data_IF_878705389411
#
_entry.id   IF_878705389411
#
_cell.length_a   1.000
_cell.length_b   1.000
_cell.length_c   1.000
_cell.angle_alpha   90.00
_cell.angle_beta   90.00
_cell.angle_gamma   90.00
#
_symmetry.space_group_name_H-M   'P 1'
#
loop_
_entity.id
_entity.type
_entity.pdbx_description
1 polymer ?
#
# COMPACT_ATOMS: atom_id res chain seq x y z
N UNK A 1 -14.83 -38.34 -19.03
CA UNK A 1 -14.30 -37.94 -19.87
C UNK A 1 -14.68 -36.72 -20.15
N UNK A 2 -13.81 -36.19 -18.63
CA UNK A 2 -13.92 -34.53 -18.74
C UNK A 2 -12.08 -34.57 -18.73
N UNK A 3 -12.00 -33.06 -19.34
CA UNK A 3 -10.57 -32.98 -20.02
C UNK A 3 -9.88 -31.93 -18.75
N UNK A 4 -9.03 -32.44 -18.45
CA UNK A 4 -8.12 -31.85 -17.55
C UNK A 4 -7.87 -30.31 -18.45
N UNK A 5 -7.64 -29.22 -17.95
CA UNK A 5 -7.16 -28.16 -18.54
C UNK A 5 -5.86 -27.16 -17.79
N UNK A 6 -5.39 -27.78 -17.85
CA UNK A 6 -4.40 -26.78 -17.04
C UNK A 6 -3.38 -25.90 -17.06
N UNK A 7 -3.69 -24.72 -16.99
CA UNK A 7 -2.79 -23.49 -17.43
C UNK A 7 -1.15 -23.29 -17.29
N UNK A 8 -0.71 -23.66 -18.47
CA UNK A 8 0.91 -23.78 -18.50
C UNK A 8 1.95 -22.87 -18.38
N UNK A 9 1.17 -21.53 -18.29
CA UNK A 9 2.02 -20.22 -19.32
C UNK A 9 2.48 -19.85 -18.01
N UNK A 10 2.86 -19.68 -16.33
CA UNK A 10 3.08 -18.81 -15.47
C UNK A 10 4.52 -19.51 -15.35
N UNK A 11 5.38 -20.21 -15.60
CA UNK A 11 6.59 -20.78 -14.95
C UNK A 11 7.86 -20.16 -15.91
N UNK A 12 7.24 -18.97 -16.85
CA UNK A 12 8.91 -18.89 -17.75
C UNK A 12 9.37 -18.04 -17.57
N UNK A 13 8.84 -16.68 -16.56
CA UNK A 13 9.55 -15.14 -16.69
C UNK A 13 10.12 -15.12 -15.40
N UNK A 14 10.63 -16.16 -14.82
CA UNK A 14 11.17 -15.83 -12.89
C UNK A 14 13.15 -16.21 -13.16
N UNK A 15 13.38 -16.26 -14.57
CA UNK A 15 15.18 -16.46 -14.72
C UNK A 15 15.39 -15.48 -15.22
N UNK A 16 15.02 -14.24 -15.62
CA UNK A 16 15.43 -12.80 -16.39
C UNK A 16 15.85 -12.02 -15.40
N UNK A 17 14.91 -12.12 -14.41
CA UNK A 17 15.57 -10.29 -13.50
C UNK A 17 16.45 -10.48 -12.45
N UNK A 18 17.08 -11.87 -11.93
CA UNK A 18 18.26 -12.05 -11.24
C UNK A 18 19.60 -11.03 -12.01
N UNK A 19 19.70 -11.23 -13.50
CA UNK A 19 20.71 -11.03 -13.79
C UNK A 19 20.84 -9.67 -14.43
N UNK A 20 19.72 -8.83 -14.32
CA UNK A 20 19.91 -7.41 -14.32
C UNK A 20 20.33 -6.82 -13.27
N UNK A 21 20.13 -7.35 -11.72
CA UNK A 21 20.71 -7.02 -10.63
C UNK A 21 21.69 -7.02 -10.47
N UNK A 22 22.33 -7.70 -11.21
CA UNK A 22 24.14 -8.82 -10.85
C UNK A 22 24.83 -7.27 -11.74
N UNK A 23 24.31 -7.03 -13.04
CA UNK A 23 25.17 -6.01 -14.19
C UNK A 23 25.18 -4.58 -13.22
N UNK A 24 24.01 -3.69 -12.66
CA UNK A 24 23.94 -2.70 -12.06
C UNK A 24 24.92 -2.43 -10.85
N UNK A 25 24.98 -3.69 -9.96
CA UNK A 25 26.15 -3.56 -8.90
C UNK A 25 27.47 -3.39 -9.54
N UNK A 26 27.70 -4.45 -10.43
CA UNK A 26 29.25 -4.42 -10.86
C UNK A 26 29.69 -2.94 -11.72
N UNK A 27 28.55 -2.30 -12.38
CA UNK A 27 28.71 -1.37 -13.15
C UNK A 27 29.07 0.13 -11.69
N UNK A 28 28.34 -0.16 -10.50
CA UNK A 28 28.75 1.07 -9.49
C UNK A 28 30.13 0.59 -9.36
N UNK A 29 30.11 -0.72 -9.28
CA UNK A 29 31.98 -0.93 -8.10
C UNK A 29 33.08 -0.12 -9.46
N UNK A 30 32.74 -0.62 -10.62
CA UNK A 30 33.75 -0.24 -11.81
C UNK A 30 33.40 1.47 -11.72
N UNK A 31 32.53 2.29 -11.33
CA UNK A 31 32.66 3.63 -11.52
C UNK A 31 33.10 3.86 -10.08
N UNK A 32 32.85 3.43 -9.11
CA UNK A 32 33.45 4.07 -7.71
C UNK A 32 35.35 3.82 -7.71
N UNK A 33 35.88 2.49 -8.45
CA UNK A 33 37.01 2.53 -8.94
C UNK A 33 38.06 3.41 -9.50
N UNK A 34 37.19 3.83 -10.58
CA UNK A 34 37.11 5.19 -11.47
C UNK A 34 37.65 6.56 -10.69
N UNK A 35 36.38 6.42 -9.79
CA UNK A 35 36.50 7.94 -8.82
C UNK A 35 37.38 7.74 -8.05
N UNK A 36 37.93 6.53 -7.39
CA UNK A 36 39.54 6.46 -7.05
C UNK A 36 40.50 6.79 -7.48
N UNK A 37 40.90 6.10 -8.57
CA UNK A 37 42.10 6.33 -9.63
C UNK A 37 42.14 7.84 -10.33
N UNK A 38 40.74 8.60 -10.13
CA UNK A 38 40.81 9.97 -10.73
C UNK A 38 41.64 10.84 -9.70
N UNK A 39 41.45 10.86 -8.07
CA UNK A 39 41.81 11.56 -7.22
C UNK A 39 43.23 11.84 -7.57
N UNK A 40 43.16 13.50 -7.53
CA UNK A 40 44.86 13.70 -8.12
C UNK A 40 45.76 13.84 -6.91
N UNK A 41 46.88 13.39 -7.27
CA UNK A 41 47.63 12.79 -6.17
C UNK A 41 48.45 13.97 -5.48
N UNK A 42 47.59 14.20 -3.99
CA UNK A 42 48.52 15.21 -3.11
C UNK A 42 49.64 15.82 -3.76
N UNK A 43 49.88 16.96 -4.28
CA UNK A 43 51.25 17.85 -4.99
C UNK A 43 52.19 17.44 -3.40
N UNK A 44 53.79 17.05 -4.53
CA UNK A 44 55.02 17.05 -3.53
C UNK A 44 55.39 18.09 -3.27
N UNK A 45 55.96 18.26 -1.99
CA UNK A 45 56.48 19.07 -1.06
C UNK A 45 57.35 19.63 -2.17
N UNK A 46 57.52 20.82 -2.51
CA UNK A 46 58.49 21.66 -3.34
C UNK A 46 59.34 22.16 -2.55
N UNK A 47 60.87 21.79 -2.61
CA UNK A 47 62.07 22.09 -1.91
C UNK A 47 62.29 23.42 -1.66
N UNK A 48 62.58 23.98 -0.38
CA UNK A 48 63.36 25.10 -0.23
C UNK A 48 64.26 25.72 -0.90
N UNK A 49 63.86 26.75 -1.66
CA UNK A 49 64.95 27.29 -2.28
C UNK A 49 65.55 28.69 -1.37
N UNK A 50 66.99 28.35 -1.40
CA UNK A 50 67.68 28.95 -0.49
C UNK A 50 68.47 30.72 -1.53
N UNK A 51 67.56 30.96 -0.62
CA UNK A 51 67.93 32.83 -1.35
C UNK A 51 68.53 33.15 -0.14
N UNK A 52 69.69 33.86 -1.26
CA UNK A 52 71.37 34.72 -0.72
C UNK A 52 70.27 36.07 -0.95
N UNK A 53 70.18 36.67 -0.35
CA UNK A 53 71.28 38.07 -0.61
C UNK A 53 70.53 39.12 0.70
N UNK A 54 71.63 39.20 1.99
CA UNK A 54 71.63 40.49 3.11
C UNK A 54 71.58 41.73 2.13
N UNK A 55 70.96 42.43 2.26
CA UNK A 55 70.73 44.22 2.30
C UNK A 55 70.46 44.72 3.62
N UNK A 56 71.17 45.47 3.88
CA UNK A 56 71.21 46.55 4.88
C UNK A 56 69.64 46.92 5.00
N UNK A 57 68.49 47.20 5.64
CA UNK A 57 67.89 47.71 5.86
C UNK A 57 67.56 49.69 6.27
N UNK A 58 67.39 50.51 5.64
CA UNK A 58 67.35 52.22 5.77
C UNK A 58 66.56 52.36 7.12
N UNK A 59 67.45 52.50 8.18
CA UNK A 59 66.85 53.02 9.16
C UNK A 59 65.33 54.45 9.35
N UNK A 60 64.10 54.21 8.99
CA UNK A 60 63.69 55.26 9.28
C UNK A 60 62.54 55.56 8.35
N UNK A 61 62.23 54.72 7.26
CA UNK A 61 60.56 54.74 6.92
C UNK A 61 59.90 53.39 7.08
N UNK A 62 60.27 52.60 8.18
CA UNK A 62 59.38 51.31 8.64
C UNK A 62 58.35 51.56 9.63
N UNK A 63 58.59 52.96 9.88
CA UNK A 63 57.93 53.21 11.53
C UNK A 63 56.56 53.89 10.79
N UNK A 64 57.02 54.54 9.78
CA UNK A 64 55.36 55.40 9.44
C UNK A 64 54.59 54.40 9.14
N UNK A 65 54.97 53.62 7.99
CA UNK A 65 54.75 52.52 7.37
C UNK A 65 53.86 51.66 7.89
N UNK A 66 54.51 51.17 9.18
CA UNK A 66 53.89 50.31 10.20
C UNK A 66 52.84 51.10 10.87
N UNK A 67 52.60 52.26 11.03
CA UNK A 67 51.95 52.51 11.85
C UNK A 67 50.13 52.95 11.04
N UNK A 68 50.75 53.13 9.63
CA UNK A 68 49.10 53.33 8.54
C UNK A 68 48.94 51.55 8.26
N UNK A 69 49.66 50.81 8.42
CA UNK A 69 49.15 49.54 7.89
C UNK A 69 48.44 48.63 8.82
N UNK A 70 49.21 49.56 10.22
CA UNK A 70 48.24 48.50 11.53
C UNK A 70 46.82 47.72 11.39
N UNK A 71 45.92 49.44 11.76
CA UNK A 71 44.47 48.97 11.13
C UNK A 71 44.30 48.26 10.01
N UNK A 72 45.07 48.21 9.04
CA UNK A 72 44.56 47.18 8.05
C UNK A 72 44.52 45.74 8.21
N UNK A 73 45.92 45.28 8.93
CA UNK A 73 46.12 43.65 9.88
C UNK A 73 44.81 43.78 10.31
N UNK A 74 44.31 44.75 11.70
CA UNK A 74 43.39 44.16 12.27
C UNK A 74 42.22 43.50 11.92
N UNK A 75 41.77 44.84 10.62
CA UNK A 75 40.72 44.29 9.67
C UNK A 75 40.27 43.18 9.10
N UNK A 76 41.75 42.62 8.49
CA UNK A 76 42.26 41.58 7.74
C UNK A 76 41.81 40.65 8.84
N UNK A 77 42.89 40.35 10.38
CA UNK A 77 42.57 39.48 11.05
C UNK A 77 40.98 38.97 11.52
N UNK A 78 39.97 40.11 11.72
CA UNK A 78 38.86 40.37 12.37
C UNK A 78 37.75 39.98 10.79
N UNK A 79 38.34 39.52 9.76
CA UNK A 79 37.20 38.79 8.68
C UNK A 79 37.93 37.61 8.40
N UNK A 80 39.27 37.25 8.82
CA UNK A 80 39.80 35.43 8.82
C UNK A 80 38.95 35.40 10.22
N UNK A 81 38.99 36.04 10.92
CA UNK A 81 38.48 35.33 12.37
C UNK A 81 36.18 35.29 11.84
N UNK A 82 36.18 35.79 11.33
CA UNK A 82 34.72 35.97 10.20
C UNK A 82 34.75 34.87 9.74
N UNK A 83 35.43 34.19 8.88
CA UNK A 83 35.27 33.42 7.81
C UNK A 83 35.66 32.23 8.44
N UNK A 84 36.52 32.02 9.40
CA UNK A 84 36.48 30.95 10.28
C UNK A 84 35.39 30.24 10.94
N UNK A 85 34.77 31.68 11.89
CA UNK A 85 33.32 30.94 12.94
C UNK A 85 32.35 31.03 11.14
N UNK A 86 32.24 31.20 10.30
CA UNK A 86 31.76 30.86 8.98
C UNK A 86 31.58 29.71 8.99
N UNK A 87 33.04 29.07 8.60
CA UNK A 87 33.35 28.04 8.43
C UNK A 87 33.09 26.76 9.37
N UNK A 88 33.41 26.94 10.77
CA UNK A 88 32.82 26.38 11.84
C UNK A 88 30.99 26.30 11.55
N UNK A 89 29.98 27.61 11.55
CA UNK A 89 29.03 27.00 11.09
C UNK A 89 28.74 26.32 10.05
N UNK A 90 29.07 26.19 9.32
CA UNK A 90 28.61 25.17 7.73
C UNK A 90 28.93 24.03 8.34
N UNK A 91 30.00 23.71 8.89
CA UNK A 91 30.62 22.64 9.16
C UNK A 91 29.78 21.34 10.25
N UNK A 92 29.27 22.80 11.60
CA UNK A 92 28.11 22.30 12.40
C UNK A 92 26.86 21.79 11.60
N UNK A 93 26.18 22.94 10.69
CA UNK A 93 25.18 22.40 10.41
C UNK A 93 25.33 21.07 9.19
N UNK A 94 25.82 20.66 8.61
CA UNK A 94 26.19 19.69 8.11
C UNK A 94 26.57 18.38 9.03
N UNK A 95 26.90 18.42 9.81
CA UNK A 95 26.86 16.88 11.25
C UNK A 95 25.43 17.39 11.31
N UNK A 96 24.49 18.10 12.01
CA UNK A 96 23.25 18.04 12.03
C UNK A 96 22.24 17.43 11.29
N UNK A 97 22.98 18.39 9.59
CA UNK A 97 22.18 17.17 8.79
C UNK A 97 22.06 15.53 8.66
N UNK A 98 23.68 15.34 8.61
CA UNK A 98 23.63 14.32 8.24
C UNK A 98 23.57 13.37 9.28
N UNK A 99 23.60 13.56 10.70
CA UNK A 99 22.55 13.13 12.06
C UNK A 99 21.28 12.67 11.93
N UNK A 100 20.27 13.83 11.30
CA UNK A 100 19.12 14.01 11.07
C UNK A 100 18.76 12.71 10.38
N UNK A 101 19.99 12.76 8.78
CA UNK A 101 19.28 11.51 8.04
C UNK A 101 20.04 10.71 8.35
N UNK A 102 20.50 10.51 8.77
CA UNK A 102 20.98 9.08 10.00
C UNK A 102 19.90 8.47 10.48
N UNK A 103 18.90 9.39 11.80
CA UNK A 103 18.14 9.10 12.39
C UNK A 103 17.00 8.74 11.55
N UNK A 104 16.81 9.45 10.14
CA UNK A 104 15.51 8.89 9.67
C UNK A 104 15.58 7.83 8.71
N UNK A 105 16.88 7.01 8.25
CA UNK A 105 17.36 6.09 7.50
C UNK A 105 17.04 4.47 8.61
N UNK A 106 17.57 5.30 9.85
CA UNK A 106 17.01 4.22 11.00
C UNK A 106 16.05 3.77 11.21
N UNK A 107 14.96 4.88 11.32
CA UNK A 107 13.32 4.82 11.33
C UNK A 107 12.78 4.10 10.43
N UNK A 108 12.95 4.59 8.82
CA UNK A 108 12.70 3.51 7.76
C UNK A 108 13.20 2.50 7.44
N UNK A 109 14.04 2.09 8.05
CA UNK A 109 14.87 0.78 8.22
C UNK A 109 14.04 0.15 8.99
N UNK A 110 13.91 0.46 10.27
CA UNK A 110 12.85 -0.11 11.23
C UNK A 110 11.48 -0.38 10.77
N UNK A 111 10.56 0.75 10.21
CA UNK A 111 9.38 0.40 9.58
C UNK A 111 9.25 -0.69 8.82
N UNK A 112 10.58 -0.66 7.75
CA UNK A 112 10.43 -2.09 6.69
C UNK A 112 10.38 -3.19 7.41
N UNK A 113 11.32 -3.25 8.47
CA UNK A 113 11.39 -4.94 9.03
C UNK A 113 9.89 -4.84 9.65
N UNK A 114 9.52 -3.73 10.66
CA UNK A 114 8.23 -3.86 10.93
C UNK A 114 7.04 -4.66 10.31
N UNK A 115 6.90 -3.49 8.38
CA UNK A 115 6.00 -4.09 7.66
C UNK A 115 6.31 -5.64 7.08
N UNK A 116 7.70 -6.21 6.98
CA UNK A 116 8.36 -7.85 6.61
C UNK A 116 7.62 -8.19 7.32
N UNK A 117 8.03 -8.34 8.94
CA UNK A 117 7.31 -9.49 9.98
C UNK A 117 5.51 -9.05 10.15
N UNK A 118 5.28 -7.96 9.67
CA UNK A 118 3.66 -7.96 9.37
C UNK A 118 2.53 -9.08 8.23
N UNK A 119 3.80 -8.82 7.12
CA UNK A 119 3.61 -10.02 6.08
C UNK A 119 3.39 -11.13 6.30
N UNK A 120 4.64 -11.55 6.62
CA UNK A 120 5.20 -12.74 6.71
C UNK A 120 3.92 -13.25 8.20
N UNK A 121 3.65 -12.83 8.83
CA UNK A 121 2.46 -13.21 9.77
C UNK A 121 0.83 -13.21 8.87
N UNK A 122 1.23 -12.10 8.28
CA UNK A 122 -0.42 -12.49 7.57
C UNK A 122 -0.35 -14.00 6.46
N UNK A 123 0.88 -14.62 5.79
CA UNK A 123 1.28 -15.73 5.33
C UNK A 123 1.33 -16.57 6.17
N UNK A 124 1.19 -17.17 7.20
CA UNK A 124 1.19 -17.95 7.96
C UNK A 124 -0.13 -18.03 8.71
N UNK A 125 -1.14 -16.51 8.39
CA UNK A 125 -2.48 -17.12 8.86
C UNK A 125 -2.85 -17.60 7.89
N UNK A 126 -2.80 -17.02 6.56
CA UNK A 126 -3.51 -17.59 5.45
C UNK A 126 -2.93 -19.44 5.11
N UNK A 127 -1.58 -19.88 5.57
CA UNK A 127 -1.28 -21.10 5.79
C UNK A 127 -2.15 -21.78 6.76
N UNK A 128 -2.22 -21.24 7.77
CA UNK A 128 -2.79 -22.29 8.50
C UNK A 128 -4.16 -22.28 8.56
N UNK A 129 -4.90 -21.25 7.85
CA UNK A 129 -6.48 -21.47 7.15
C UNK A 129 -6.31 -22.52 6.53
N UNK A 130 -5.92 -22.43 5.24
CA UNK A 130 -5.66 -23.39 3.98
C UNK A 130 -5.58 -24.92 4.71
N UNK A 131 -4.40 -25.36 5.50
CA UNK A 131 -4.59 -26.25 6.39
C UNK A 131 -5.96 -26.75 7.11
N UNK A 132 -6.18 -25.88 7.86
CA UNK A 132 -8.08 -26.06 8.42
C UNK A 132 -8.72 -26.29 7.42
N UNK A 133 -9.18 -25.64 6.30
CA UNK A 133 -10.10 -25.99 5.38
C UNK A 133 -9.57 -27.58 4.74
N UNK A 134 -8.75 -27.64 4.59
CA UNK A 134 -8.15 -29.15 3.64
C UNK A 134 -8.22 -30.28 4.56
N UNK A 135 -8.02 -30.43 5.94
CA UNK A 135 -8.72 -30.97 7.27
C UNK A 135 -9.85 -30.98 6.83
N UNK A 136 -10.55 -30.39 6.98
CA UNK A 136 -12.22 -30.32 7.47
C UNK A 136 -12.62 -30.84 6.00
N UNK A 137 -12.26 -31.05 4.80
CA UNK A 137 -12.32 -31.10 3.34
C UNK A 137 -12.11 -32.71 3.57
N UNK A 138 -11.11 -33.08 4.18
CA UNK A 138 -10.71 -34.51 4.13
C UNK A 138 -11.95 -35.69 5.65
N UNK A 139 -12.20 -34.73 6.56
CA UNK A 139 -13.35 -35.20 7.32
C UNK A 139 -14.84 -35.20 6.36
N UNK A 140 -14.92 -34.13 5.76
CA UNK A 140 -16.19 -34.42 5.22
C UNK A 140 -15.97 -35.37 4.17
N UNK A 141 -15.17 -35.71 3.51
CA UNK A 141 -14.94 -37.15 2.63
C UNK A 141 -15.00 -38.45 3.19
N UNK A 142 -14.32 -38.51 4.36
CA UNK A 142 -14.70 -39.58 4.86
C UNK A 142 -15.97 -39.72 5.70
N UNK A 143 -16.45 -38.71 6.22
CA UNK A 143 -18.17 -38.62 6.19
C UNK A 143 -18.98 -39.22 5.48
N UNK A 144 -18.44 -38.91 4.01
CA UNK A 144 -19.17 -39.02 3.08
C UNK A 144 -18.95 -40.37 2.59
N UNK A 145 -17.61 -40.73 2.74
CA UNK A 145 -17.58 -42.52 2.50
C UNK A 145 -18.14 -43.39 3.16
N UNK A 146 -18.70 -43.20 4.51
CA UNK A 146 -18.86 -43.73 5.58
C UNK A 146 -20.63 -44.27 5.54
N UNK A 147 -21.10 -42.73 5.21
CA UNK A 147 -22.24 -42.90 4.25
C UNK A 147 -22.68 -43.54 3.53
N UNK A 148 -22.29 -43.32 2.29
CA UNK A 148 -21.98 -44.04 0.97
C UNK A 148 -22.22 -45.48 1.39
N UNK A 149 -21.05 -45.95 2.63
CA UNK A 149 -20.98 -47.39 3.13
C UNK A 149 -21.86 -48.24 3.34
N UNK A 150 -22.80 -47.16 4.18
CA UNK A 150 -24.15 -47.29 5.09
C UNK A 150 -25.53 -47.88 4.16
N UNK A 151 -25.40 -47.04 3.37
CA UNK A 151 -26.44 -46.65 1.85
C UNK A 151 -26.32 -48.08 0.93
N UNK A 152 -25.30 -48.40 0.99
CA UNK A 152 -24.87 -49.91 0.10
C UNK A 152 -25.27 -51.01 0.79
N UNK A 153 -25.12 -50.95 2.37
CA UNK A 153 -25.00 -52.49 3.19
C UNK A 153 -27.06 -52.25 3.28
N UNK A 154 -27.20 -51.11 3.53
CA UNK A 154 -28.66 -50.83 3.27
C UNK A 154 -29.77 -51.61 1.85
N UNK A 155 -29.20 -51.28 0.92
CA UNK A 155 -29.61 -51.79 -0.33
C UNK A 155 -29.23 -52.45 -0.47
N UNK A 156 -28.06 -53.66 -0.39
CA UNK A 156 -27.96 -54.76 0.14
C UNK A 156 -29.06 -56.13 0.92
N UNK A 157 -29.40 -55.22 2.16
CA UNK A 157 -30.34 -55.61 2.66
C UNK A 157 -32.08 -55.86 2.27
N UNK A 158 -32.34 -54.48 1.56
CA UNK A 158 -33.35 -54.46 0.86
C UNK A 158 -33.65 -55.35 -0.30
N UNK A 159 -32.31 -55.57 -1.28
CA UNK A 159 -32.26 -56.66 -2.34
C UNK A 159 -32.35 -58.21 -1.83
N UNK A 160 -32.40 -58.64 -0.42
CA UNK A 160 -32.13 -59.78 -0.32
C UNK A 160 -33.47 -60.25 0.36
N UNK A 161 -34.30 -59.28 1.09
CA UNK A 161 -35.77 -59.23 1.35
C UNK A 161 -36.78 -59.36 0.06
N UNK A 162 -36.16 -58.48 -0.71
CA UNK A 162 -37.01 -58.32 -2.23
C UNK A 162 -37.05 -60.08 -2.92
N UNK A 163 -35.02 -60.74 -2.75
CA UNK A 163 -35.29 -61.76 -3.12
C UNK A 163 -36.21 -62.86 -2.19
N UNK A 164 -36.49 -62.60 -1.08
CA UNK A 164 -36.79 -63.80 -0.05
C UNK A 164 -37.98 -63.68 -0.55
N UNK A 165 -38.74 -62.50 -0.52
CA UNK A 165 -40.11 -62.77 -1.28
C UNK A 165 -40.34 -63.21 -2.73
N UNK A 166 -39.34 -62.99 -3.20
CA UNK A 166 -39.66 -63.54 -4.63
C UNK A 166 -39.58 -64.63 -4.63
N UNK A 167 -39.02 -65.65 -3.46
CA UNK A 167 -38.86 -67.38 -3.65
C UNK A 167 -40.32 -67.69 -3.02
N UNK A 168 -41.25 -66.90 -2.75
CA UNK A 168 -42.58 -67.48 -2.28
C UNK A 168 -42.17 -68.14 -1.42
N UNK A 169 -41.67 -68.05 -0.20
CA UNK A 169 -41.42 -68.51 1.13
C UNK A 169 -42.57 -67.79 1.50
N UNK A 170 -43.40 -68.19 2.09
CA UNK A 170 -44.67 -68.05 2.61
C UNK A 170 -44.20 -66.87 4.19
N UNK A 171 -44.27 -65.59 3.66
CA UNK A 171 -43.96 -64.44 4.65
C UNK A 171 -44.23 -65.64 6.21
N UNK A 172 -43.08 -65.99 6.99
CA UNK A 172 -43.37 -66.74 8.25
C UNK A 172 -44.14 -66.34 8.93
N UNK A 173 -45.66 -66.79 8.59
CA UNK A 173 -46.65 -66.33 9.04
C UNK A 173 -47.18 -67.08 10.53
N UNK A 174 -47.04 -66.45 10.98
CA UNK A 174 -47.48 -66.05 12.56
C UNK A 174 -47.29 -64.31 12.06
N UNK A 175 -48.47 -63.81 12.55
CA UNK A 175 -48.57 -62.49 12.89
C UNK A 175 -48.66 -62.37 14.53
N UNK A 176 -47.15 -62.42 14.40
CA UNK A 176 -46.75 -61.91 16.06
C UNK A 176 -47.80 -60.61 15.70
N UNK A 177 -48.81 -60.48 16.28
CA UNK A 177 -49.35 -59.48 17.27
C UNK A 177 -47.91 -58.81 17.53
N UNK A 178 -47.53 -57.29 17.35
CA UNK A 178 -46.16 -56.72 18.17
C UNK A 178 -46.15 -56.71 19.88
N UNK A 179 -45.80 -58.38 20.47
CA UNK A 179 -45.88 -57.82 21.46
C UNK A 179 -45.77 -57.04 22.37
N UNK A 180 -46.17 -56.82 23.60
CA UNK A 180 -46.80 -55.31 24.29
C UNK A 180 -45.19 -54.98 24.75
N UNK A 181 -44.09 -55.70 24.68
CA UNK A 181 -43.30 -55.30 24.95
C UNK A 181 -42.54 -54.54 23.84
N UNK A 182 -42.62 -54.98 22.32
CA UNK A 182 -42.04 -54.51 21.75
C UNK A 182 -43.32 -53.26 21.12
N UNK A 183 -44.21 -52.78 21.01
CA UNK A 183 -44.46 -51.79 21.36
C UNK A 183 -43.94 -50.55 22.04
N UNK A 184 -43.72 -51.16 23.75
CA UNK A 184 -43.06 -50.43 24.41
C UNK A 184 -41.67 -49.86 24.14
N UNK A 185 -41.28 -50.92 23.20
CA UNK A 185 -39.56 -50.72 22.80
C UNK A 185 -40.06 -49.81 21.79
N UNK A 186 -40.61 -49.54 20.59
CA UNK A 186 -41.54 -48.50 19.57
C UNK A 186 -41.25 -47.46 20.36
N UNK A 187 -42.30 -46.90 21.65
CA UNK A 187 -42.65 -45.81 22.44
C UNK A 187 -41.43 -45.38 23.47
N UNK A 188 -40.61 -46.24 24.06
CA UNK A 188 -39.39 -45.64 24.49
C UNK A 188 -38.59 -45.08 23.79
N UNK A 189 -37.83 -45.69 22.33
CA UNK A 189 -37.58 -45.30 21.11
C UNK A 189 -37.65 -43.83 20.48
N UNK A 190 -39.01 -43.70 20.46
CA UNK A 190 -40.09 -42.47 20.13
C UNK A 190 -39.92 -41.33 20.88
N UNK A 191 -40.17 -41.24 22.03
CA UNK A 191 -39.59 -40.61 23.24
C UNK A 191 -38.17 -40.34 23.50
N UNK A 192 -37.03 -41.16 23.32
CA UNK A 192 -35.81 -41.30 22.67
C UNK A 192 -35.16 -40.35 21.48
N UNK A 193 -36.12 -39.88 20.16
CA UNK A 193 -35.77 -39.23 19.51
C UNK A 193 -36.49 -37.81 19.65
N UNK A 194 -37.06 -37.66 20.25
CA UNK A 194 -38.20 -37.12 20.40
C UNK A 194 -37.15 -35.88 21.48
N UNK A 195 -36.93 -36.48 22.49
CA UNK A 195 -35.49 -35.75 23.60
C UNK A 195 -34.37 -35.65 22.39
N UNK A 196 -33.59 -36.41 21.43
CA UNK A 196 -32.60 -36.06 20.75
C UNK A 196 -32.94 -34.79 20.00
N UNK A 197 -34.15 -34.94 19.26
CA UNK A 197 -34.87 -33.70 18.50
C UNK A 197 -34.82 -32.08 19.21
N UNK A 198 -35.54 -31.95 20.11
CA UNK A 198 -35.78 -31.06 21.51
C UNK A 198 -34.00 -30.41 22.32
N UNK A 199 -33.05 -31.89 21.81
CA UNK A 199 -31.72 -31.15 22.44
C UNK A 199 -30.81 -30.54 21.08
N UNK A 200 -31.25 -30.91 19.75
CA UNK A 200 -30.72 -30.78 18.72
C UNK A 200 -31.14 -28.77 18.64
N UNK A 201 -32.28 -28.65 18.65
CA UNK A 201 -33.24 -27.37 18.48
C UNK A 201 -32.54 -26.70 19.59
N UNK A 202 -32.62 -26.73 20.61
CA UNK A 202 -31.87 -25.89 21.89
C UNK A 202 -30.18 -25.56 21.60
N UNK A 203 -29.88 -26.52 21.17
CA UNK A 203 -28.07 -25.96 20.64
C UNK A 203 -28.03 -25.13 19.60
N UNK A 204 -28.93 -24.99 18.53
CA UNK A 204 -29.32 -24.43 17.43
C UNK A 204 -30.30 -22.76 18.00
N UNK A 205 -30.57 -22.71 18.59
CA UNK A 205 -31.31 -22.01 19.30
C UNK A 205 -29.75 -20.68 20.16
N UNK A 206 -28.65 -21.70 20.75
CA UNK A 206 -27.54 -21.37 21.62
C UNK A 206 -26.86 -20.74 20.91
N UNK A 207 -26.59 -21.43 19.60
CA UNK A 207 -25.96 -21.12 18.11
C UNK A 207 -26.40 -19.99 17.97
N UNK A 208 -27.46 -19.42 17.57
CA UNK A 208 -28.11 -18.47 16.91
C UNK A 208 -27.91 -17.44 17.62
N UNK A 209 -28.04 -17.38 19.19
CA UNK A 209 -27.79 -16.18 20.52
C UNK A 209 -26.36 -15.80 20.16
N UNK A 210 -25.70 -16.84 20.22
CA UNK A 210 -23.91 -16.89 20.35
C UNK A 210 -23.70 -15.97 18.72
N UNK A 211 -23.85 -16.41 17.86
CA UNK A 211 -23.48 -15.83 16.19
C UNK A 211 -24.64 -13.98 16.42
N UNK A 212 -25.64 -14.19 17.05
CA UNK A 212 -26.25 -13.10 17.33
C UNK A 212 -25.20 -11.91 18.06
N UNK A 213 -25.11 -12.50 19.10
CA UNK A 213 -24.28 -11.62 19.93
C UNK A 213 -22.17 -10.87 19.44
N UNK A 214 -21.91 -11.98 18.43
CA UNK A 214 -21.24 -12.06 17.87
C UNK A 214 -21.41 -10.73 16.66
N UNK A 215 -21.98 -11.22 15.93
CA UNK A 215 -22.24 -9.83 15.09
C UNK A 215 -22.52 -8.46 15.53
N UNK A 216 -23.30 -8.44 16.64
CA UNK A 216 -23.33 -7.15 17.64
C UNK A 216 -22.06 -6.78 18.20
N UNK A 217 -21.05 -7.46 18.66
CA UNK A 217 -19.68 -7.06 19.10
C UNK A 217 -19.17 -6.10 17.74
N UNK A 218 -18.87 -7.35 16.50
CA UNK A 218 -18.43 -6.51 14.77
C UNK A 218 -19.52 -5.39 14.56
N UNK A 219 -20.24 -4.99 15.14
CA UNK A 219 -21.02 -3.52 14.97
C UNK A 219 -20.57 -3.02 15.64
N UNK A 220 -20.50 -2.82 16.81
CA UNK A 220 -19.88 -2.05 18.09
C UNK A 220 -18.55 -1.18 17.49
N UNK A 221 -17.82 -2.88 17.04
CA UNK A 221 -15.97 -2.38 16.61
C UNK A 221 -16.25 -1.32 15.02
N UNK A 222 -17.16 -2.16 14.82
CA UNK A 222 -17.15 -1.17 13.43
C UNK A 222 -17.25 -0.02 12.83
N UNK A 223 -18.63 -0.04 14.31
CA UNK A 223 -19.14 1.63 14.37
C UNK A 223 -18.11 2.56 14.52
N UNK A 224 -18.57 3.82 13.37
CA UNK A 224 -17.41 4.81 13.95
C UNK A 224 -17.53 5.63 15.18
N UNK A 225 -15.98 4.97 15.73
CA UNK A 225 -16.14 5.58 16.97
C UNK A 225 -16.55 7.21 16.94
N UNK A 226 -17.95 6.94 17.39
CA UNK A 226 -18.52 8.33 18.18
C UNK A 226 -17.46 9.53 17.99
N UNK A 227 -17.63 10.28 17.16
CA UNK A 227 -16.05 10.93 16.86
C UNK A 227 -16.05 11.85 18.74
N UNK A 228 -15.42 11.55 19.53
CA UNK A 228 -14.75 11.81 20.73
C UNK A 228 -15.34 13.07 20.76
N UNK A 229 -16.54 13.31 21.94
CA UNK A 229 -16.58 14.86 22.25
C UNK A 229 -15.66 16.13 22.29
N UNK A 230 -14.97 16.42 20.85
CA UNK A 230 -13.90 17.72 20.49
C UNK A 230 -13.76 17.98 21.81
N UNK A 231 -12.59 17.82 22.82
CA UNK A 231 -12.36 18.41 23.96
C UNK A 231 -12.12 19.81 23.83
N UNK A 232 -13.60 20.16 24.60
CA UNK A 232 -13.74 21.68 24.55
C UNK A 232 -12.77 22.51 24.22
N UNK A 233 -12.31 23.48 23.52
CA UNK A 233 -11.00 23.80 23.80
C UNK A 233 -10.50 24.31 24.87
N UNK A 234 -9.58 23.82 25.72
CA UNK A 234 -9.10 24.04 26.61
C UNK A 234 -9.42 25.69 26.84
N UNK A 235 -9.42 26.57 27.54
CA UNK A 235 -9.18 27.60 28.27
C UNK A 235 -7.67 28.20 27.63
N UNK A 236 -7.74 28.80 26.48
CA UNK A 236 -6.34 29.50 26.08
C UNK A 236 -5.90 30.28 27.39
N UNK A 237 -5.41 29.58 28.26
CA UNK A 237 -5.02 30.81 29.34
C UNK A 237 -3.67 31.66 28.54
N UNK A 238 -4.24 32.72 28.74
CA UNK A 238 -3.55 34.02 27.86
C UNK A 238 -2.33 33.80 28.89
N UNK A 239 -0.95 33.65 27.81
CA UNK A 239 0.32 33.80 28.83
C UNK A 239 0.24 35.45 29.44
N UNK A 240 0.55 35.42 30.77
CA UNK A 240 0.54 36.70 31.47
C UNK A 240 1.43 37.45 30.67
N UNK A 241 1.37 38.93 30.42
CA UNK A 241 2.37 39.55 29.58
C UNK A 241 3.41 39.61 30.21
N UNK A 242 4.62 39.08 29.44
CA UNK A 242 6.41 39.41 29.50
C UNK A 242 6.35 41.17 29.48
N UNK A 243 7.17 41.89 30.11
CA UNK A 243 7.53 43.13 30.41
C UNK A 243 7.85 43.74 29.20
N UNK A 244 6.54 44.44 28.79
CA UNK A 244 6.67 45.35 27.42
C UNK A 244 8.10 45.36 27.24
N UNK A 245 9.18 44.89 25.75
CA UNK A 245 10.51 45.12 25.53
C UNK A 245 10.02 46.99 25.17
N UNK A 246 10.71 47.83 25.55
CA UNK A 246 11.30 49.25 24.88
C UNK A 246 11.34 48.76 23.23
N UNK A 247 10.24 49.44 22.96
CA UNK A 247 9.96 49.86 21.46
C UNK A 247 10.94 50.89 21.01
N UNK A 248 12.06 50.74 20.62
CA UNK A 248 12.78 51.74 19.64
C UNK A 248 12.19 51.85 18.25
N UNK A 249 11.52 53.33 18.52
CA UNK A 249 10.66 53.16 16.73
C UNK A 249 11.55 52.93 15.93
N UNK A 250 11.34 52.15 15.13
CA UNK A 250 11.69 51.58 13.57
C UNK A 250 12.20 53.01 13.00
N UNK A 251 13.64 53.03 12.08
CA UNK A 251 14.06 54.25 11.31
C UNK A 251 12.49 53.86 10.37
N UNK A 252 12.27 55.44 9.57
CA UNK A 252 10.77 55.59 8.45
C UNK A 252 11.65 55.00 7.61
N UNK A 253 10.58 53.99 6.57
CA UNK A 253 10.71 53.12 5.91
C UNK A 253 10.93 54.23 5.03
N UNK A 254 11.85 53.90 3.86
CA UNK A 254 12.06 54.35 2.72
C UNK A 254 10.86 54.05 1.71
N UNK A 255 10.62 56.06 1.08
CA UNK A 255 9.56 56.05 0.27
C UNK A 255 10.01 55.18 -0.89
N UNK A 256 8.37 54.60 -1.39
CA UNK A 256 8.74 53.58 -2.65
C UNK A 256 9.65 55.03 -4.00
N UNK A 257 10.44 54.34 -4.47
CA UNK A 257 11.00 55.06 -5.56
C UNK A 257 9.96 55.16 -6.80
N UNK A 258 9.75 56.55 -7.31
CA UNK A 258 8.78 56.51 -8.30
C UNK A 258 8.94 56.03 -9.65
N UNK A 259 7.58 55.59 -9.59
CA UNK A 259 7.90 54.02 -11.05
C UNK A 259 8.66 54.87 -12.13
N UNK A 260 10.01 54.26 -12.34
CA UNK A 260 10.30 54.48 -13.46
C UNK A 260 9.67 53.92 -15.18
N UNK A 261 9.50 54.95 -16.00
CA UNK A 261 9.07 54.43 -16.73
C UNK A 261 9.41 52.93 -17.42
N UNK A 262 8.62 52.14 -17.78
CA UNK A 262 8.34 50.87 -18.10
C UNK A 262 9.53 51.29 -19.52
N UNK A 263 10.66 49.96 -19.26
CA UNK A 263 11.48 50.32 -20.53
C UNK A 263 10.75 49.50 -21.85
N UNK A 264 10.67 50.09 -22.88
CA UNK A 264 10.31 49.76 -24.22
C UNK A 264 10.68 48.43 -23.96
N UNK A 265 9.60 47.44 -24.78
CA UNK A 265 10.10 45.52 -24.46
C UNK A 265 11.06 46.01 -25.84
N UNK A 266 12.30 45.63 -25.94
CA UNK A 266 12.39 45.28 -27.46
C UNK A 266 11.99 43.79 -27.99
N UNK A 267 11.20 44.30 -29.23
CA UNK A 267 10.54 43.10 -29.91
C UNK A 267 11.30 41.29 -29.29
N UNK A 268 10.83 40.42 -28.78
CA UNK A 268 11.19 39.23 -28.15
C UNK A 268 11.50 38.69 -30.23
N UNK A 269 12.42 37.86 -30.52
CA UNK A 269 12.36 36.96 -31.86
C UNK A 269 11.22 36.03 -32.06
N UNK A 270 10.06 36.64 -32.74
CA UNK A 270 9.26 35.80 -33.18
C UNK A 270 9.42 34.59 -33.30
N UNK A 271 9.48 33.77 -32.14
CA UNK A 271 9.39 32.01 -32.38
C UNK A 271 8.32 31.93 -33.25
N UNK A 272 8.48 31.33 -34.43
CA UNK A 272 7.36 30.64 -35.24
C UNK A 272 6.37 30.20 -34.82
N UNK A 273 5.11 31.27 -34.52
CA UNK A 273 3.82 30.82 -33.92
C UNK A 273 3.67 29.41 -34.14
N UNK A 274 3.49 28.10 -33.33
CA UNK A 274 3.59 26.94 -33.35
C UNK A 274 1.94 27.25 -32.99
N UNK A 275 1.17 27.13 -34.51
CA UNK A 275 -0.11 26.83 -34.74
C UNK A 275 -0.69 25.90 -33.79
N UNK A 276 -1.68 26.73 -32.77
CA UNK A 276 -1.87 26.08 -31.96
C UNK A 276 -2.39 24.44 -32.52
N UNK A 277 -1.97 23.50 -32.05
CA UNK A 277 -2.76 22.19 -31.71
C UNK A 277 -4.40 22.16 -31.85
N UNK A 278 -5.09 22.60 -32.18
CA UNK A 278 -6.43 21.86 -32.51
C UNK A 278 -6.93 21.50 -30.71
N UNK A 279 -7.48 22.01 -30.24
CA UNK A 279 -7.60 21.14 -28.84
C UNK A 279 -8.35 19.64 -28.83
N UNK A 280 -7.41 18.75 -28.70
CA UNK A 280 -7.85 17.26 -29.15
C UNK A 280 -9.25 17.31 -28.72
N UNK A 281 -10.15 17.50 -29.28
CA UNK A 281 -11.61 17.36 -29.15
C UNK A 281 -11.34 15.78 -28.74
N UNK A 282 -12.41 15.00 -27.12
CA UNK A 282 -12.31 13.92 -26.55
C UNK A 282 -12.89 12.92 -28.10
N UNK A 283 -12.16 12.35 -28.43
CA UNK A 283 -12.46 11.38 -29.87
C UNK A 283 -13.29 10.73 -29.15
N UNK A 284 -14.25 10.89 -29.65
CA UNK A 284 -15.90 10.31 -30.06
C UNK A 284 -15.36 9.17 -29.76
N UNK A 285 -16.12 8.47 -29.32
CA UNK A 285 -16.10 6.39 -29.15
C UNK A 285 -17.05 6.17 -30.45
N UNK A 286 -16.52 6.26 -31.44
CA UNK A 286 -17.55 5.93 -33.09
C UNK A 286 -16.86 5.06 -33.69
N UNK A 287 -16.55 4.62 -33.09
CA UNK A 287 -15.98 2.63 -33.71
C UNK A 287 -16.97 1.99 -32.88
N UNK A 288 -17.66 0.96 -33.41
CA UNK A 288 -18.03 0.23 -32.57
C UNK A 288 -17.45 -1.01 -32.52
N UNK A 289 -17.14 -1.37 -31.16
CA UNK A 289 -15.96 -2.38 -30.80
C UNK A 289 -14.73 -1.73 -29.91
N UNK A 290 -14.76 -0.59 -29.42
CA UNK A 290 -13.48 -0.55 -28.52
C UNK A 290 -13.76 -0.29 -27.40
N UNK A 291 -14.18 -0.39 -26.35
CA UNK A 291 -14.57 0.32 -24.87
C UNK A 291 -12.93 -0.44 -24.09
N UNK A 292 -12.50 1.10 -23.73
CA UNK A 292 -11.60 1.01 -22.89
C UNK A 292 -12.08 1.62 -21.37
N UNK A 293 -11.18 0.21 -20.63
CA UNK A 293 -11.48 0.51 -18.94
C UNK A 293 -11.29 2.10 -18.41
N UNK A 294 -9.85 2.76 -18.95
CA UNK A 294 -9.91 3.72 -18.16
C UNK A 294 -10.56 5.07 -19.08
N UNK A 295 -11.57 5.06 -20.00
CA UNK A 295 -12.65 5.92 -19.97
C UNK A 295 -13.39 4.94 -19.44
N UNK A 296 -14.24 3.87 -19.27
CA UNK A 296 -15.43 3.72 -18.37
C UNK A 296 -14.89 4.13 -16.62
N UNK A 297 -13.74 3.93 -16.30
CA UNK A 297 -13.42 4.48 -15.14
C UNK A 297 -13.32 6.20 -15.10
N UNK A 298 -13.17 6.90 -16.11
CA UNK A 298 -13.18 8.53 -16.14
C UNK A 298 -15.33 8.67 -16.42
N UNK A 299 -15.59 7.75 -16.66
CA UNK A 299 -16.80 7.82 -16.97
C UNK A 299 -18.01 8.09 -15.59
N UNK A 300 -17.39 7.13 -14.53
CA UNK A 300 -18.17 6.86 -13.52
C UNK A 300 -17.53 7.48 -12.31
N UNK A 301 -16.59 8.26 -12.44
CA UNK A 301 -15.41 9.33 -11.64
C UNK A 301 -16.39 10.72 -12.07
N UNK A 302 -16.56 10.75 -13.42
CA UNK A 302 -17.32 12.41 -13.73
C UNK A 302 -19.03 12.10 -13.39
N UNK A 303 -19.65 11.12 -13.50
CA UNK A 303 -21.09 11.13 -13.58
C UNK A 303 -21.53 10.25 -12.60
N UNK A 304 -20.62 9.61 -11.67
CA UNK A 304 -21.00 8.53 -10.77
C UNK A 304 -21.91 9.04 -9.52
N UNK A 305 -21.52 10.72 -9.12
CA UNK A 305 -22.38 10.94 -8.37
C UNK A 305 -23.89 11.34 -8.72
N UNK A 306 -24.24 11.10 -9.68
CA UNK A 306 -25.54 11.37 -10.26
C UNK A 306 -26.32 9.44 -9.85
N UNK A 307 -25.48 8.47 -9.81
CA UNK A 307 -25.95 7.18 -9.50
C UNK A 307 -25.37 6.67 -8.07
N UNK A 308 -25.37 7.09 -7.08
CA UNK A 308 -24.86 7.13 -5.77
C UNK A 308 -25.05 5.50 -5.13
N UNK A 309 -25.91 5.06 -5.71
CA UNK A 309 -25.96 3.54 -5.16
C UNK A 309 -25.55 2.56 -6.07
N UNK A 310 -25.03 2.80 -7.16
CA UNK A 310 -24.74 1.93 -8.53
C UNK A 310 -23.03 2.02 -8.33
N UNK A 311 -22.22 3.55 -7.73
CA UNK A 311 -20.76 3.95 -7.95
C UNK A 311 -19.83 2.68 -7.48
N UNK A 312 -20.33 1.85 -6.09
CA UNK A 312 -20.02 0.78 -6.01
C UNK A 312 -19.96 -0.49 -6.82
N UNK A 313 -21.19 -1.03 -6.99
CA UNK A 313 -21.03 -2.07 -8.18
C UNK A 313 -20.36 -1.81 -9.67
N UNK A 314 -20.43 -0.61 -10.11
CA UNK A 314 -19.55 -0.16 -10.92
C UNK A 314 -17.74 -0.13 -11.07
N UNK A 315 -17.38 0.09 -9.94
CA UNK A 315 -16.31 -0.18 -9.46
C UNK A 315 -15.68 -1.04 -9.18
N UNK A 316 -16.83 -2.48 -8.27
CA UNK A 316 -16.21 -3.39 -8.53
C UNK A 316 -16.38 -4.41 -10.05
N UNK A 317 -16.94 -4.29 -10.83
CA UNK A 317 -16.82 -4.15 -12.14
C UNK A 317 -16.12 -3.95 -12.69
N UNK A 318 -15.44 -2.70 -12.52
CA UNK A 318 -14.33 -2.01 -13.00
C UNK A 318 -13.21 -2.36 -12.88
N UNK A 319 -12.97 -3.15 -11.78
CA UNK A 319 -11.97 -4.46 -10.86
C UNK A 319 -11.54 -5.21 -11.65
N UNK A 320 -12.46 -5.76 -11.89
CA UNK A 320 -12.77 -7.28 -12.66
C UNK A 320 -12.22 -7.16 -14.16
N UNK A 321 -13.09 -6.05 -15.06
CA UNK A 321 -12.77 -5.85 -16.71
C UNK A 321 -10.83 -5.65 -16.22
N UNK A 322 -10.33 -4.92 -15.78
CA UNK A 322 -8.61 -4.90 -15.65
C UNK A 322 -8.39 -6.28 -15.82
N UNK A 323 -8.74 -7.13 -15.22
CA UNK A 323 -7.89 -8.58 -15.58
C UNK A 323 -7.95 -8.95 -17.02
N UNK A 324 -8.90 -8.35 -18.04
CA UNK A 324 -9.32 -8.98 -19.00
C UNK A 324 -8.89 -7.99 -20.27
N UNK A 325 -8.39 -6.27 -19.48
CA UNK A 325 -8.18 -5.46 -20.49
C UNK A 325 -6.69 -5.82 -21.11
N UNK A 326 -6.36 -5.25 -22.01
CA UNK A 326 -5.31 -5.34 -22.90
C UNK A 326 -4.53 -4.23 -22.04
N UNK A 327 -3.17 -4.05 -22.64
CA UNK A 327 -1.92 -3.44 -21.94
C UNK A 327 -2.20 -2.24 -21.99
N UNK A 328 -3.16 -1.24 -23.41
CA UNK A 328 -3.97 -0.43 -23.11
C UNK A 328 -5.06 -0.30 -22.76
N UNK A 329 -5.78 -0.80 -21.89
CA UNK A 329 -6.75 -0.98 -20.92
C UNK A 329 -7.58 -1.24 -22.28
N UNK A 330 -7.57 -1.97 -23.62
CA UNK A 330 -8.76 -1.89 -24.61
C UNK A 330 -9.76 -3.25 -23.96
N UNK A 331 -10.73 -3.89 -24.19
CA UNK A 331 -11.38 -4.39 -23.82
C UNK A 331 -11.85 -5.25 -25.51
N UNK A 332 -11.83 -6.84 -24.92
CA UNK A 332 -12.43 -7.64 -25.93
C UNK A 332 -13.89 -7.30 -26.37
N UNK A 333 -14.63 -6.99 -27.54
CA UNK A 333 -15.56 -6.89 -28.11
C UNK A 333 -16.62 -7.90 -27.51
N UNK A 334 -16.35 -8.92 -26.96
CA UNK A 334 -17.40 -10.13 -26.18
C UNK A 334 -17.79 -9.04 -24.87
N UNK A 335 -17.41 -8.45 -24.63
CA UNK A 335 -17.66 -7.28 -23.57
C UNK A 335 -18.86 -6.65 -23.91
N UNK A 336 -19.07 -6.35 -24.59
CA UNK A 336 -19.51 -5.06 -25.06
C UNK A 336 -21.05 -4.91 -24.51
N UNK A 337 -21.92 -6.19 -24.97
CA UNK A 337 -23.34 -6.75 -24.21
C UNK A 337 -23.41 -6.25 -22.82
N UNK A 338 -22.21 -6.59 -21.69
CA UNK A 338 -22.04 -6.61 -20.35
C UNK A 338 -21.92 -5.04 -19.90
N UNK A 339 -21.31 -3.98 -21.08
CA UNK A 339 -20.55 -2.86 -20.78
C UNK A 339 -22.02 -1.46 -20.89
N UNK A 340 -22.59 -2.32 -22.07
CA UNK A 340 -23.81 -1.65 -22.46
C UNK A 340 -25.27 -1.81 -21.13
N UNK A 341 -25.44 -2.94 -21.07
CA UNK A 341 -26.45 -3.25 -19.94
C UNK A 341 -26.02 -2.57 -18.49
N UNK A 342 -24.57 -2.82 -17.74
CA UNK A 342 -23.89 -2.63 -17.01
C UNK A 342 -23.49 -0.95 -16.84
N UNK A 343 -23.24 -0.10 -17.71
CA UNK A 343 -23.16 0.91 -17.75
C UNK A 343 -23.74 1.82 -18.55
N UNK A 344 -24.68 1.47 -19.15
CA UNK A 344 -25.85 2.37 -20.30
C UNK A 344 -26.40 3.60 -19.51
N UNK A 345 -26.49 3.43 -18.71
CA UNK A 345 -26.69 4.48 -17.47
C UNK A 345 -25.71 5.51 -18.24
N UNK A 346 -24.64 5.58 -17.58
CA UNK A 346 -23.67 6.13 -17.83
C UNK A 346 -23.40 7.18 -19.42
N UNK A 347 -23.34 6.12 -20.39
CA UNK A 347 -23.20 6.43 -21.75
C UNK A 347 -24.39 7.23 -22.47
#
# INVERSE_FOLDING_TARGET
>A
MSLLFAPHWFTERHHLIPIAAGAIVLLLVLLLLLLILRRPRPDRPEKPRKEKRSAEPAPGLDLQLQHGLAPTFERLRAEEARLDARQAALTASEQEFEHTAEERIARLTEWEQTLTAREAAIIDREAARQEAYSSRELEIAKQAADLASREAALARRAAEIDAQQRQGLPPSASPLEPSASAVAALEERERAVEERIAGVSQREIELARRAAALAAREREATAPAEPAPVPAPSPVTTPTPAPAPVVVPPPPAPEPPAAQPEPERQPEPVQPEREPAPPEAPAAPDAPGRWNVLALDRLVEQRGQEFPERIQEWTSYLYSLRAYASADGSLPASFDALIQETFGDLI
#
